data_IF_848572914451
#
_entry.id   IF_848572914451
#
_cell.length_a   1.000
_cell.length_b   1.000
_cell.length_c   1.000
_cell.angle_alpha   90.00
_cell.angle_beta   90.00
_cell.angle_gamma   90.00
#
_symmetry.space_group_name_H-M   'P 1'
#
loop_
_entity.id
_entity.type
_entity.pdbx_description
1 polymer ?
#
# COMPACT_ATOMS: atom_id res chain seq x y z
N UNK A 1 -4.86 -18.33 4.92
CA UNK A 1 -4.96 -17.13 4.69
C UNK A 1 -6.51 -16.49 5.23
N UNK A 2 -6.40 -15.54 4.97
CA UNK A 2 -7.63 -14.29 5.70
C UNK A 2 -7.42 -13.00 5.01
N UNK A 3 -8.31 -12.58 5.33
CA UNK A 3 -8.31 -10.67 4.82
C UNK A 3 -8.47 -9.81 6.34
N UNK A 4 -7.51 -8.79 5.81
CA UNK A 4 -7.80 -7.72 6.51
C UNK A 4 -8.86 -6.84 5.87
N UNK A 5 -9.73 -6.59 6.21
CA UNK A 5 -11.02 -5.34 5.52
C UNK A 5 -11.02 -6.73 3.84
N UNK A 6 -11.31 -5.63 3.02
CA UNK A 6 -11.60 -6.23 1.63
C UNK A 6 -10.49 -5.77 0.99
N UNK A 7 -9.60 -5.26 1.38
CA UNK A 7 -8.37 -4.59 0.58
C UNK A 7 -6.76 -5.61 1.40
N UNK A 8 -6.88 -6.06 2.37
CA UNK A 8 -5.61 -6.86 2.78
C UNK A 8 -5.90 -8.24 2.46
N UNK A 9 -4.82 -9.08 1.94
CA UNK A 9 -5.08 -10.24 1.85
C UNK A 9 -3.38 -10.67 2.36
N UNK A 10 -3.86 -11.62 3.98
CA UNK A 10 -2.42 -12.35 4.83
C UNK A 10 -2.76 -13.44 4.02
N UNK A 11 -1.62 -14.48 4.13
CA UNK A 11 -1.09 -15.77 3.59
C UNK A 11 0.18 -16.43 4.13
N UNK A 12 0.44 -17.21 5.35
CA UNK A 12 1.64 -17.85 5.76
C UNK A 12 1.96 -19.74 5.46
N UNK A 13 2.99 -20.25 5.79
CA UNK A 13 3.16 -21.20 5.48
C UNK A 13 2.28 -22.05 6.67
N UNK A 14 1.57 -23.03 7.07
CA UNK A 14 0.84 -23.69 7.75
C UNK A 14 1.82 -24.98 8.04
N UNK A 15 2.39 -25.49 6.86
CA UNK A 15 3.14 -26.70 7.08
C UNK A 15 4.91 -27.13 6.79
N UNK A 16 5.25 -27.47 7.93
CA UNK A 16 6.76 -27.26 7.38
C UNK A 16 7.52 -27.60 5.93
N UNK A 17 8.22 -27.49 5.55
CA UNK A 17 9.11 -28.13 4.05
C UNK A 17 8.51 -27.49 2.79
N UNK A 18 7.49 -26.45 2.98
CA UNK A 18 6.85 -26.09 1.62
C UNK A 18 7.84 -24.68 1.25
N UNK A 19 8.20 -24.57 0.02
CA UNK A 19 8.65 -24.07 -0.70
C UNK A 19 8.12 -22.66 -1.75
N UNK A 20 6.77 -23.28 -1.79
CA UNK A 20 5.55 -22.48 -2.36
C UNK A 20 4.41 -22.57 -1.12
N UNK A 21 3.68 -21.34 -1.61
CA UNK A 21 2.29 -20.87 -1.30
C UNK A 21 1.33 -20.70 -2.39
N UNK A 22 0.19 -21.02 -2.27
CA UNK A 22 -0.98 -20.99 -3.16
C UNK A 22 -2.20 -19.92 -2.27
N UNK A 23 -2.25 -19.15 -3.21
CA UNK A 23 -2.64 -17.79 -2.40
C UNK A 23 -4.29 -17.38 -3.92
N UNK A 24 -5.26 -17.65 -2.99
CA UNK A 24 -6.54 -16.98 -3.49
C UNK A 24 -6.28 -15.43 -3.56
N UNK A 25 -6.56 -15.10 -4.48
CA UNK A 25 -6.37 -13.40 -4.94
C UNK A 25 -8.40 -13.19 -5.35
N UNK A 26 -9.09 -12.17 -4.29
CA UNK A 26 -10.38 -12.28 -5.10
C UNK A 26 -10.51 -11.53 -5.97
N UNK A 27 -11.45 -11.71 -7.12
CA UNK A 27 -11.58 -11.38 -8.74
C UNK A 27 -12.27 -9.52 -8.61
N UNK A 28 -12.86 -9.49 -7.55
CA UNK A 28 -13.18 -8.00 -7.30
C UNK A 28 -12.42 -6.86 -7.25
N UNK A 29 -10.88 -7.68 -7.39
CA UNK A 29 -9.84 -6.55 -7.86
C UNK A 29 -9.50 -7.03 -8.53
N UNK A 30 -8.66 -6.11 -10.04
CA UNK A 30 -8.08 -7.20 -10.92
C UNK A 30 -6.25 -7.13 -10.72
N UNK A 31 -6.27 -5.95 -9.64
CA UNK A 31 -4.59 -6.19 -9.25
C UNK A 31 -4.51 -5.86 -7.74
N UNK A 32 -3.53 -7.04 -7.59
CA UNK A 32 -3.29 -7.27 -6.24
C UNK A 32 -1.75 -6.63 -5.71
N UNK A 33 -1.02 -6.17 -5.17
CA UNK A 33 0.24 -6.07 -4.81
C UNK A 33 1.20 -6.63 -3.82
N UNK A 34 2.25 -7.26 -3.95
CA UNK A 34 2.70 -8.29 -3.15
C UNK A 34 3.34 -7.00 -1.72
N UNK A 35 2.72 -6.67 -0.35
CA UNK A 35 2.76 -5.85 0.28
C UNK A 35 4.41 -5.14 0.36
N UNK A 36 5.35 -6.16 0.40
CA UNK A 36 6.79 -5.53 1.09
C UNK A 36 7.66 -5.44 -0.37
N UNK A 37 7.78 -6.66 -0.97
CA UNK A 37 8.72 -6.33 -2.42
C UNK A 37 7.72 -5.69 -3.59
N UNK A 38 6.69 -5.50 -3.68
CA UNK A 38 5.62 -4.82 -4.56
C UNK A 38 5.31 -5.88 -5.93
N UNK A 39 5.63 -6.72 -5.76
CA UNK A 39 5.26 -7.16 -7.12
C UNK A 39 3.81 -7.42 -7.50
N UNK A 40 3.07 -7.10 -8.75
CA UNK A 40 2.02 -7.18 -9.20
C UNK A 40 1.54 -8.81 -9.73
N UNK A 41 0.14 -8.40 -8.83
CA UNK A 41 -0.52 -9.93 -9.66
C UNK A 41 -1.85 -9.65 -9.90
N UNK A 42 -2.12 -9.90 -10.93
CA UNK A 42 -3.31 -10.22 -11.82
C UNK A 42 -3.65 -11.41 -11.72
N UNK A 43 -4.90 -11.51 -10.74
CA UNK A 43 -5.73 -13.08 -10.44
C UNK A 43 -6.79 -13.39 -12.19
N UNK A 44 -6.35 -14.33 -12.35
CA UNK A 44 -7.08 -15.17 -13.53
C UNK A 44 -7.65 -16.40 -13.36
N UNK A 45 -9.29 -16.07 -14.16
CA UNK A 45 -10.14 -17.03 -13.60
C UNK A 45 -9.59 -18.55 -14.46
N UNK A 46 -8.49 -18.86 -15.40
CA UNK A 46 -7.95 -19.66 -15.55
C UNK A 46 -7.21 -20.77 -14.36
N UNK A 47 -6.37 -19.94 -13.97
CA UNK A 47 -5.71 -20.40 -12.60
C UNK A 47 -6.94 -20.01 -11.05
N UNK A 48 -8.29 -20.06 -11.55
CA UNK A 48 -8.85 -19.86 -9.69
C UNK A 48 -8.43 -18.80 -9.34
N UNK A 49 -8.08 -17.83 -10.29
CA UNK A 49 -7.47 -16.70 -9.09
C UNK A 49 -6.77 -16.77 -7.89
N UNK A 50 -6.21 -18.29 -7.96
CA UNK A 50 -4.64 -18.68 -7.59
C UNK A 50 -4.01 -18.04 -8.08
N UNK A 51 -2.80 -17.19 -6.99
CA UNK A 51 -0.94 -16.97 -7.39
C UNK A 51 -0.56 -18.36 -6.93
N UNK A 52 1.28 -18.62 -7.03
CA UNK A 52 1.98 -18.95 -6.46
C UNK A 52 2.61 -18.18 -6.03
N UNK A 53 3.35 -18.22 -4.71
CA UNK A 53 4.46 -17.33 -4.72
C UNK A 53 5.73 -18.44 -3.79
N UNK A 54 7.13 -18.43 -4.27
CA UNK A 54 7.92 -18.94 -3.81
C UNK A 54 7.93 -18.46 -2.48
N UNK A 55 8.35 -19.14 -0.89
CA UNK A 55 8.58 -19.05 0.06
C UNK A 55 9.68 -19.71 1.10
N UNK A 56 9.97 -19.21 1.92
CA UNK A 56 10.80 -19.98 3.27
C UNK A 56 9.35 -19.66 4.15
N UNK A 57 10.42 -20.98 5.61
CA UNK A 57 8.75 -20.96 6.34
C UNK A 57 9.05 -19.90 7.43
N UNK A 58 9.60 -19.07 7.27
CA UNK A 58 9.30 -17.95 8.10
C UNK A 58 8.95 -16.75 7.51
N UNK A 59 8.43 -17.04 6.27
CA UNK A 59 7.90 -15.93 4.92
C UNK A 59 6.46 -15.15 5.28
N UNK A 60 6.08 -13.84 5.99
CA UNK A 60 4.66 -13.53 6.37
C UNK A 60 4.24 -12.88 4.36
N UNK A 61 3.21 -13.52 4.14
CA UNK A 61 2.61 -12.51 2.65
C UNK A 61 1.67 -12.04 2.75
N UNK A 62 2.05 -10.57 2.48
CA UNK A 62 0.61 -9.83 2.38
C UNK A 62 0.24 -9.25 0.72
N UNK A 63 -1.00 -9.10 0.74
CA UNK A 63 -1.22 -8.77 -0.67
C UNK A 63 -1.81 -7.63 0.01
N UNK A 64 -2.15 -6.02 -0.79
CA UNK A 64 -2.76 -4.64 -0.94
C UNK A 64 -3.75 -4.42 -2.25
N UNK A 65 -4.79 -4.75 -2.64
CA UNK A 65 -5.40 -4.41 -3.25
C UNK A 65 -5.30 -3.28 -4.49
N UNK A 66 -5.26 -2.90 -5.61
CA UNK A 66 -5.11 -1.47 -5.82
C UNK A 66 -6.17 -0.33 -5.71
N UNK A 67 -6.15 0.65 -5.54
CA UNK A 67 -6.33 1.52 -4.73
C UNK A 67 -6.45 1.85 -3.74
N UNK A 68 -6.19 1.27 -3.16
CA UNK A 68 -5.75 1.13 -1.30
C UNK A 68 -4.23 1.55 -1.43
N UNK A 69 -4.77 2.77 -0.20
CA UNK A 69 -3.48 2.67 0.61
C UNK A 69 -3.73 2.57 1.87
N UNK A 70 -2.41 2.44 2.78
CA UNK A 70 -2.51 1.49 3.82
C UNK A 70 -0.70 2.35 4.37
N UNK A 71 -1.48 2.81 5.44
CA UNK A 71 -0.79 3.37 6.98
C UNK A 71 -0.04 2.52 7.90
N UNK A 72 1.27 2.45 7.93
CA UNK A 72 1.93 2.05 9.53
C UNK A 72 2.52 2.92 10.17
N UNK A 73 1.52 3.19 11.58
CA UNK A 73 2.54 3.97 12.48
C UNK A 73 3.32 3.40 13.17
N UNK A 74 4.25 3.82 13.54
CA UNK A 74 5.16 4.06 14.83
C UNK A 74 5.32 5.12 15.94
N UNK A 75 4.70 5.23 16.54
CA UNK A 75 3.99 6.38 17.59
C UNK A 75 3.96 7.35 16.80
N UNK A 76 4.53 8.44 16.53
CA UNK A 76 3.59 9.29 15.58
C UNK A 76 4.46 9.54 13.75
N UNK A 77 5.43 8.25 13.85
CA UNK A 77 6.15 8.47 12.35
C UNK A 77 4.63 7.04 11.52
N UNK A 78 4.79 8.15 10.44
CA UNK A 78 3.69 7.43 9.35
C UNK A 78 4.04 6.77 8.02
N UNK A 79 4.35 5.42 8.14
CA UNK A 79 4.72 4.65 6.53
C UNK A 79 3.68 4.65 5.81
N UNK A 80 3.91 4.72 4.42
CA UNK A 80 2.99 4.49 3.66
C UNK A 80 3.03 2.97 2.63
N UNK A 81 1.92 2.60 2.42
CA UNK A 81 1.97 1.13 1.00
C UNK A 81 0.86 1.80 0.23
N UNK A 82 1.39 2.41 -0.68
CA UNK A 82 0.33 2.96 -1.81
C UNK A 82 0.24 2.23 -2.68
N UNK A 83 -0.71 1.16 -2.95
CA UNK A 83 -1.19 0.34 -4.21
C UNK A 83 -2.11 0.96 -5.11
N UNK A 84 -1.56 1.53 -6.15
CA UNK A 84 -2.33 2.43 -6.85
C UNK A 84 -3.62 1.44 -8.10
N UNK A 85 -4.33 2.33 -8.36
CA UNK A 85 -5.21 1.91 -9.72
C UNK A 85 -5.16 2.84 -10.47
N UNK A 86 -4.17 2.40 -11.72
CA UNK A 86 -3.99 2.91 -12.81
C UNK A 86 -4.51 2.56 -14.07
N UNK A 87 -5.41 3.84 -14.85
CA UNK A 87 -5.91 3.09 -15.49
C UNK A 87 -5.14 3.37 -17.10
N UNK A 88 -3.90 4.40 -16.64
CA UNK A 88 -2.88 5.20 -17.16
C UNK A 88 -1.71 5.19 -16.96
N UNK A 89 -0.41 5.71 -17.14
CA UNK A 89 0.38 6.63 -16.70
C UNK A 89 0.48 7.86 -15.85
N UNK A 90 -0.90 8.37 -16.24
CA UNK A 90 -1.06 9.99 -15.62
C UNK A 90 -2.50 9.49 -15.15
N UNK A 91 -3.23 8.65 -14.33
CA UNK A 91 -4.19 8.44 -13.59
C UNK A 91 -4.17 6.91 -13.20
N UNK A 92 -3.33 7.61 -11.89
CA UNK A 92 -3.22 7.07 -10.69
C UNK A 92 -4.20 7.03 -9.40
N UNK A 93 -4.95 6.49 -8.89
CA UNK A 93 -5.28 6.90 -7.46
C UNK A 93 -5.97 5.75 -6.76
N UNK A 94 -5.43 5.99 -5.33
CA UNK A 94 -5.68 5.27 -3.89
C UNK A 94 -6.27 5.75 -3.09
N UNK A 95 -6.82 5.25 -2.05
CA UNK A 95 -7.39 5.69 -0.80
C UNK A 95 -7.30 5.29 -0.05
N UNK A 96 -7.20 5.35 1.46
CA UNK A 96 -7.06 4.91 2.84
C UNK A 96 -7.40 5.82 3.58
N UNK A 97 -7.86 4.95 4.66
CA UNK A 97 -7.98 5.69 6.88
C UNK A 97 -7.40 5.26 7.67
N UNK A 98 -7.12 6.33 8.73
CA UNK A 98 -6.51 5.71 9.67
C UNK A 98 -7.26 6.23 10.53
N UNK A 99 -7.17 5.66 11.78
CA UNK A 99 -7.78 6.37 13.30
C UNK A 99 -6.76 6.21 14.10
N UNK A 100 -6.13 7.72 14.55
CA UNK A 100 -5.43 7.90 15.34
C UNK A 100 -5.62 8.90 16.20
N UNK A 101 -5.09 8.59 17.67
CA UNK A 101 -5.80 9.70 18.55
C UNK A 101 -7.00 10.30 18.87
N UNK A 102 -7.87 9.65 18.04
CA UNK A 102 -9.40 9.96 18.50
C UNK A 102 -9.57 10.64 16.55
N UNK A 103 -8.96 10.80 16.01
CA UNK A 103 -8.89 11.01 14.70
C UNK A 103 -8.95 10.34 13.68
N UNK A 104 -10.01 10.69 12.60
CA UNK A 104 -9.70 9.86 11.73
C UNK A 104 -9.49 10.57 10.32
N UNK A 105 -8.10 10.29 10.41
CA UNK A 105 -7.16 10.56 8.58
C UNK A 105 -7.80 10.16 7.32
N UNK A 106 -7.98 10.69 6.56
CA UNK A 106 -8.36 10.57 5.39
C UNK A 106 -6.78 10.75 4.12
N UNK A 107 -6.57 9.44 3.67
CA UNK A 107 -5.26 9.45 3.01
C UNK A 107 -6.25 9.43 1.47
N UNK A 108 -5.71 10.06 0.45
CA UNK A 108 -6.06 10.45 -1.27
C UNK A 108 -4.43 10.19 -2.13
N UNK A 109 -4.29 9.49 -3.11
CA UNK A 109 -3.43 9.84 -3.90
C UNK A 109 -4.33 10.08 -5.22
N UNK A 110 -3.93 11.23 -6.08
CA UNK A 110 -3.97 11.49 -7.18
C UNK A 110 -2.69 11.87 -8.26
N UNK A 111 -2.98 11.05 -9.11
CA UNK A 111 -1.84 10.65 -9.71
C UNK A 111 -0.23 10.65 -8.86
N UNK A 112 0.48 11.20 -8.24
CA UNK A 112 1.34 11.36 -7.96
C UNK A 112 1.27 12.29 -6.72
N UNK A 113 0.46 12.54 -6.43
CA UNK A 113 0.14 13.61 -4.98
C UNK A 113 -0.73 12.92 -4.05
N UNK A 114 0.27 12.51 -2.70
CA UNK A 114 -0.48 12.08 -1.76
C UNK A 114 -0.69 13.03 -0.91
N UNK A 115 -2.04 13.08 -0.40
CA UNK A 115 -3.06 13.91 0.13
C UNK A 115 -3.45 13.73 1.65
N UNK A 116 -2.80 14.01 2.66
CA UNK A 116 -3.44 13.56 4.44
C UNK A 116 -4.30 14.76 4.39
N UNK A 117 -5.40 14.29 4.51
CA UNK A 117 -6.63 15.26 5.28
C UNK A 117 -7.14 15.00 6.84
N UNK A 118 -7.78 16.04 7.66
CA UNK A 118 -7.94 16.06 8.54
C UNK A 118 -7.18 16.26 9.98
N UNK A 119 -5.78 16.65 9.25
CA UNK A 119 -4.88 16.77 10.44
C UNK A 119 -6.05 17.74 11.82
N UNK A 120 -5.52 16.70 13.17
CA UNK A 120 -5.26 17.61 13.92
C UNK A 120 -4.50 19.29 13.88
N UNK A 121 -5.11 20.07 14.54
CA UNK A 121 -4.06 21.16 14.75
C UNK A 121 -3.27 21.30 15.43
N UNK A 122 -2.97 20.06 16.41
CA UNK A 122 -2.09 20.03 17.45
C UNK A 122 -1.18 18.59 17.26
N UNK A 123 -1.20 18.32 16.07
CA UNK A 123 -0.40 17.18 16.09
C UNK A 123 0.88 17.21 15.51
N UNK A 124 1.58 16.22 16.16
CA UNK A 124 3.13 16.07 15.77
C UNK A 124 3.73 14.82 15.03
N UNK A 125 3.02 14.92 13.98
CA UNK A 125 2.93 13.51 12.90
C UNK A 125 4.18 13.49 12.06
N UNK A 126 5.09 12.91 11.71
CA UNK A 126 5.96 13.08 10.90
C UNK A 126 5.59 11.55 9.51
N UNK A 127 6.78 11.70 8.77
CA UNK A 127 6.65 10.73 7.69
C UNK A 127 7.93 10.17 7.89
N UNK A 128 7.70 8.80 7.73
CA UNK A 128 8.72 7.63 7.98
C UNK A 128 9.61 7.17 6.63
N UNK A 129 8.87 6.77 5.59
CA UNK A 129 8.62 6.35 4.68
C UNK A 129 7.58 5.96 3.10
N UNK A 130 7.68 6.04 2.07
CA UNK A 130 6.24 6.02 1.40
C UNK A 130 7.04 4.55 0.19
N UNK A 131 6.00 3.64 0.34
CA UNK A 131 6.17 2.78 -0.73
C UNK A 131 4.92 3.15 -1.80
N UNK A 132 5.16 2.64 -3.13
CA UNK A 132 4.21 3.48 -4.40
C UNK A 132 4.34 2.15 -5.23
N UNK A 133 3.29 1.59 -5.37
CA UNK A 133 3.29 0.48 -6.38
C UNK A 133 2.46 1.48 -7.32
N UNK A 134 2.56 0.51 -8.94
CA UNK A 134 1.76 1.27 -9.45
C UNK A 134 1.87 0.30 -11.24
N UNK A 135 1.36 0.07 -11.52
CA UNK A 135 1.38 -0.62 -13.08
C UNK A 135 0.87 0.32 -14.35
N UNK A 136 1.38 -0.11 -15.31
CA UNK A 136 1.26 0.95 -16.42
C UNK A 136 1.04 -0.81 -17.43
N UNK A 137 -0.39 -1.43 -18.04
CA UNK A 137 -0.30 -2.10 -19.10
C UNK A 137 -0.71 -3.60 -17.86
N UNK A 138 0.48 -4.38 -18.15
CA UNK A 138 0.43 -6.07 -17.34
C UNK A 138 2.36 -5.74 -16.83
N UNK A 139 2.38 -4.07 -17.04
CA UNK A 139 3.96 -4.09 -16.37
C UNK A 139 3.69 -4.08 -14.84
N UNK A 140 4.20 -3.85 -13.83
CA UNK A 140 4.02 -3.07 -12.36
C UNK A 140 5.46 -2.52 -12.13
N UNK A 141 5.29 -1.67 -11.39
CA UNK A 141 6.37 -0.75 -11.02
C UNK A 141 6.18 -0.50 -9.36
N UNK A 142 7.65 -0.89 -8.64
CA UNK A 142 7.40 -0.19 -7.54
C UNK A 142 8.76 0.80 -7.37
N UNK A 143 8.34 1.88 -6.44
CA UNK A 143 9.28 3.28 -5.94
C UNK A 143 9.02 3.17 -4.75
N UNK A 144 10.12 3.67 -4.06
CA UNK A 144 10.23 4.30 -2.92
C UNK A 144 10.87 5.30 -2.30
N UNK A 145 10.25 5.77 -1.17
CA UNK A 145 11.20 7.13 -1.18
C UNK A 145 11.07 7.15 0.90
N UNK A 146 12.27 7.34 1.08
CA UNK A 146 12.58 7.76 2.62
C UNK A 146 12.04 9.53 2.53
N UNK A 147 11.18 9.40 3.48
CA UNK A 147 11.14 10.86 3.83
C UNK A 147 11.42 11.70 4.82
N UNK A 148 12.02 10.27 5.58
CA UNK A 148 12.80 10.83 7.35
C UNK A 148 12.78 11.97 8.06
N UNK A 149 11.48 12.22 8.55
CA UNK A 149 11.58 13.50 9.80
C UNK A 149 10.81 14.83 8.62
N UNK A 150 9.96 14.25 7.57
CA UNK A 150 8.93 15.37 7.18
C UNK A 150 7.47 15.89 8.01
N UNK A 151 8.06 16.76 8.87
CA UNK A 151 6.82 16.98 9.76
C UNK A 151 5.54 17.34 8.79
N UNK A 152 4.75 16.60 8.66
CA UNK A 152 3.15 17.24 7.88
C UNK A 152 1.93 18.00 8.37
N UNK A 153 2.24 17.66 10.01
CA UNK A 153 1.10 18.91 11.18
C UNK A 153 2.11 20.27 11.10
N UNK A 154 1.44 21.30 10.51
CA UNK A 154 1.71 22.28 10.24
C UNK A 154 0.64 23.49 10.75
N UNK A 155 0.98 23.96 12.21
CA UNK A 155 0.60 24.89 12.76
C UNK A 155 -1.42 25.62 11.72
N UNK A 156 -2.37 25.04 12.29
CA UNK A 156 -3.53 25.37 11.66
C UNK A 156 -3.97 24.75 10.20
N UNK A 157 -3.12 24.07 9.45
CA UNK A 157 -3.30 23.00 8.89
C UNK A 157 -3.87 21.79 8.61
N UNK A 158 -4.98 21.98 8.01
CA UNK A 158 -5.84 20.48 8.23
C UNK A 158 -5.88 19.54 7.30
N UNK A 159 -4.72 19.69 6.35
CA UNK A 159 -4.35 18.95 5.60
C UNK A 159 -2.65 19.32 4.99
N UNK A 160 -1.96 17.87 4.58
CA UNK A 160 -0.37 18.20 4.05
C UNK A 160 -0.64 17.53 2.46
N UNK A 161 -0.14 17.86 1.38
CA UNK A 161 0.19 17.17 -0.06
C UNK A 161 1.63 16.93 -0.10
N UNK A 162 1.98 15.62 -0.16
CA UNK A 162 3.47 14.90 -1.04
C UNK A 162 3.51 14.96 -2.40
N UNK A 163 4.08 15.72 -3.25
CA UNK A 163 4.47 15.01 -4.43
C UNK A 163 5.78 13.86 -4.46
N UNK A 164 5.58 12.62 -4.90
CA UNK A 164 6.06 11.81 -5.34
C UNK A 164 6.80 11.55 -6.71
N UNK A 165 7.32 13.13 -6.85
CA UNK A 165 8.15 13.19 -7.95
C UNK A 165 9.72 12.38 -8.03
N UNK A 166 9.87 12.55 -6.99
CA UNK A 166 11.33 11.91 -6.43
C UNK A 166 11.43 11.06 -5.78
N UNK A 167 10.82 9.88 -5.99
CA UNK A 167 10.54 8.58 -5.65
C UNK A 167 11.99 7.82 -6.60
N UNK A 168 12.78 6.70 -5.47
CA UNK A 168 13.88 6.72 -6.19
C UNK A 168 12.99 4.72 -6.89
N UNK A 169 13.65 4.89 -8.41
CA UNK A 169 12.85 3.11 -8.64
C UNK A 169 13.91 2.31 -7.94
N UNK A 170 13.35 1.25 -7.12
CA UNK A 170 13.64 -0.22 -6.34
C UNK A 170 13.62 -1.14 -7.19
#
# INVERSE_FOLDING_TARGET
>A
QYAIGSDIIVAHPLTSGRWRLQVYLPPEREVWYELWGGTMFIPEKKNKYIVEIDIIETDWVSFIAQGTIVALVDDNIFNFYIASNCLNSSNCTANGELMKDGTRLSFKLNERNLTINDLPSNCEYSMGYVNYYRYIGSTGYKEHKNATNDKFCKNNNTSYTLMLNDLDEI
#
